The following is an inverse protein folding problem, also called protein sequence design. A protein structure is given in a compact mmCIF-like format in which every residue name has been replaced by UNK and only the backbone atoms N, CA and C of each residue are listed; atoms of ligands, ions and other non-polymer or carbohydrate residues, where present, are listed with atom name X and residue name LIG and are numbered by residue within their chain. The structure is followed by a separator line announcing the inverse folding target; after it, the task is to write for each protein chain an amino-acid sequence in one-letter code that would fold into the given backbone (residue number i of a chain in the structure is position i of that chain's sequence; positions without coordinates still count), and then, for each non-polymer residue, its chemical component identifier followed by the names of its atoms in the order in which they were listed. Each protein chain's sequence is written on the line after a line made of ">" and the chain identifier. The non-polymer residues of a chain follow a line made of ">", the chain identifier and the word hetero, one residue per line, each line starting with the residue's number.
data_IF_713200889413
#
_entry.id   IF_713200889413
#
_cell.length_a   1.000
_cell.length_b   1.000
_cell.length_c   1.000
_cell.angle_alpha   90.00
_cell.angle_beta   90.00
_cell.angle_gamma   90.00
#
_symmetry.space_group_name_H-M   'P 1'
#
loop_
_entity.id
_entity.type
_entity.pdbx_description
1 polymer ?
#
# COMPACT_ATOMS: atom_id res chain seq x y z
N UNK A 1 -8.65 -52.61 -1.61
CA UNK A 1 -9.96 -51.63 -2.52
C UNK A 1 -9.44 -50.87 -3.38
N UNK A 2 -9.71 -50.79 -4.80
CA UNK A 2 -9.53 -49.88 -5.94
C UNK A 2 -10.73 -49.49 -6.30
N UNK A 3 -10.66 -48.40 -6.86
CA UNK A 3 -11.51 -47.33 -7.54
C UNK A 3 -11.39 -46.05 -6.86
N UNK A 4 -11.06 -44.78 -7.79
CA UNK A 4 -11.27 -44.74 -8.96
C UNK A 4 -10.91 -42.93 -9.36
N UNK A 5 -10.94 -42.81 -10.52
CA UNK A 5 -10.39 -41.39 -11.23
C UNK A 5 -11.38 -40.37 -10.44
N UNK A 6 -10.77 -39.16 -10.57
CA UNK A 6 -11.78 -37.86 -10.40
C UNK A 6 -11.03 -37.02 -11.32
N UNK A 7 -10.91 -36.76 -12.62
CA UNK A 7 -10.69 -35.79 -13.10
C UNK A 7 -10.46 -34.32 -12.77
N UNK A 8 -9.42 -34.11 -12.22
CA UNK A 8 -9.71 -32.15 -11.77
C UNK A 8 -9.57 -31.13 -13.27
N UNK A 9 -10.25 -30.85 -13.51
CA UNK A 9 -10.43 -30.16 -14.82
C UNK A 9 -9.20 -28.93 -14.76
N UNK A 10 -8.28 -28.85 -15.45
CA UNK A 10 -7.44 -28.36 -15.38
C UNK A 10 -7.87 -26.94 -16.07
N UNK A 11 -8.64 -26.10 -15.78
CA UNK A 11 -8.68 -24.99 -16.19
C UNK A 11 -7.36 -23.94 -16.16
N UNK A 12 -7.19 -23.57 -17.64
CA UNK A 12 -5.68 -22.93 -17.10
C UNK A 12 -6.40 -21.58 -16.45
N UNK A 13 -5.10 -21.16 -15.86
CA UNK A 13 -4.95 -20.19 -14.87
C UNK A 13 -4.56 -19.36 -15.68
N UNK A 14 -5.08 -18.09 -15.90
CA UNK A 14 -4.79 -16.48 -16.49
C UNK A 14 -3.41 -15.99 -15.49
N UNK A 15 -2.17 -16.32 -15.78
CA UNK A 15 -1.57 -16.04 -15.12
C UNK A 15 -1.20 -14.62 -14.62
N UNK A 16 -1.43 -13.64 -13.64
CA UNK A 16 -1.70 -12.40 -13.49
C UNK A 16 -0.16 -11.58 -13.85
N UNK A 17 -0.34 -10.45 -14.23
CA UNK A 17 0.68 -9.92 -14.89
C UNK A 17 1.72 -9.25 -13.64
N UNK A 18 2.91 -9.69 -12.91
CA UNK A 18 3.55 -9.02 -12.03
C UNK A 18 3.82 -7.44 -12.47
N UNK A 19 3.03 -6.64 -11.13
CA UNK A 19 3.26 -5.31 -11.25
C UNK A 19 4.13 -4.92 -10.12
N UNK A 20 5.30 -3.84 -10.46
CA UNK A 20 6.00 -3.85 -9.61
C UNK A 20 5.30 -2.67 -8.46
N UNK A 21 5.49 -3.24 -7.28
CA UNK A 21 4.99 -2.63 -5.79
C UNK A 21 6.35 -2.25 -5.51
N UNK A 22 7.08 -0.93 -5.81
CA UNK A 22 7.97 -0.02 -5.55
C UNK A 22 6.68 0.78 -4.68
N UNK A 23 6.49 0.62 -3.29
CA UNK A 23 6.02 1.01 -2.10
C UNK A 23 6.68 2.84 -1.97
N UNK A 24 8.00 2.71 -2.26
CA UNK A 24 8.83 4.13 -1.87
C UNK A 24 8.55 5.14 -2.91
N UNK A 25 8.53 4.59 -3.87
CA UNK A 25 8.24 5.64 -5.33
C UNK A 25 6.35 6.04 -5.17
N UNK A 26 5.76 4.93 -5.21
CA UNK A 26 4.41 5.23 -5.06
C UNK A 26 3.89 6.27 -3.66
N UNK A 27 4.72 5.86 -2.72
CA UNK A 27 4.70 7.00 -1.13
C UNK A 27 4.65 8.43 -1.35
N UNK A 28 6.25 8.48 -2.02
CA UNK A 28 6.60 9.87 -2.90
C UNK A 28 5.28 10.61 -3.77
N UNK A 29 4.99 9.83 -4.79
CA UNK A 29 4.05 9.80 -5.80
C UNK A 29 3.02 10.51 -5.14
N UNK A 30 2.18 10.05 -3.95
CA UNK A 30 0.70 9.99 -3.27
C UNK A 30 1.46 11.56 -2.65
N UNK A 31 2.19 11.24 -1.67
CA UNK A 31 2.76 12.90 -0.93
C UNK A 31 2.41 14.00 -1.55
N UNK A 32 3.61 14.09 -3.42
CA UNK A 32 3.57 15.12 -4.19
C UNK A 32 2.52 15.63 -4.31
N UNK A 33 1.70 14.46 -5.27
CA UNK A 33 0.22 14.84 -5.34
C UNK A 33 -0.80 15.51 -4.83
N UNK A 34 -1.17 14.38 -3.32
CA UNK A 34 -2.16 15.02 -2.54
C UNK A 34 -1.72 16.48 -1.84
N UNK A 35 -0.77 17.25 -1.88
CA UNK A 35 -0.66 18.09 -1.20
C UNK A 35 -0.30 19.45 -2.45
N UNK A 36 0.12 18.97 -3.21
CA UNK A 36 0.32 19.87 -4.74
C UNK A 36 -1.29 21.14 -4.42
N UNK A 37 -1.01 22.39 -4.73
CA UNK A 37 -1.43 23.48 -4.66
C UNK A 37 -2.25 23.17 -5.77
N UNK A 38 -2.00 23.15 -7.46
CA UNK A 38 -2.37 23.16 -8.48
C UNK A 38 -2.87 21.69 -8.79
N UNK A 39 -3.94 21.65 -8.02
CA UNK A 39 -4.90 19.93 -8.28
C UNK A 39 -6.17 20.25 -9.56
N UNK A 40 -5.68 19.44 -10.21
CA UNK A 40 -6.79 19.03 -11.53
C UNK A 40 -7.73 19.18 -11.20
N UNK A 41 -8.17 18.67 -9.81
CA UNK A 41 -9.54 18.70 -9.31
C UNK A 41 -10.00 19.98 -8.79
N UNK A 42 -11.26 20.05 -8.66
CA UNK A 42 -12.24 21.42 -8.29
C UNK A 42 -11.72 21.33 -6.43
N UNK A 43 -11.08 22.18 -5.86
CA UNK A 43 -10.42 21.65 -4.86
C UNK A 43 -12.13 22.25 -3.84
N UNK A 44 -13.11 23.23 -4.05
CA UNK A 44 -14.27 22.99 -3.02
C UNK A 44 -14.72 21.61 -3.01
N UNK A 45 -14.41 20.91 -3.61
CA UNK A 45 -14.65 19.64 -3.22
C UNK A 45 -14.32 18.59 -2.38
N UNK A 46 -12.60 19.10 -2.23
CA UNK A 46 -11.98 18.88 -1.50
C UNK A 46 -11.37 19.35 0.02
N UNK A 47 -11.07 20.53 -0.08
CA UNK A 47 -10.76 21.50 0.84
C UNK A 47 -11.30 20.98 2.08
N UNK A 48 -12.30 20.48 2.47
CA UNK A 48 -13.54 20.29 3.46
C UNK A 48 -12.72 18.86 3.61
N UNK A 49 -12.24 18.12 3.07
CA UNK A 49 -11.42 16.93 3.40
C UNK A 49 -10.10 16.69 3.28
N UNK A 50 -9.46 17.82 2.98
CA UNK A 50 -8.02 17.52 2.55
C UNK A 50 -7.37 17.89 4.31
N UNK A 51 -6.57 16.95 4.35
CA UNK A 51 -5.63 17.70 5.98
C UNK A 51 -4.53 18.14 5.77
N UNK A 52 -3.96 18.94 6.44
CA UNK A 52 -2.85 20.31 6.68
C UNK A 52 -1.75 19.10 6.58
N UNK A 53 -1.12 19.63 5.89
CA UNK A 53 0.20 18.48 5.75
C UNK A 53 1.05 18.46 6.97
N UNK A 54 1.20 19.27 7.70
CA UNK A 54 1.50 19.24 8.70
C UNK A 54 0.66 18.39 10.06
N UNK A 55 -0.42 18.72 9.81
CA UNK A 55 -1.70 17.75 10.86
C UNK A 55 -1.35 16.35 9.95
N UNK A 56 -1.19 16.16 9.07
CA UNK A 56 -0.88 14.73 7.98
C UNK A 56 0.38 14.37 8.52
N UNK A 57 1.07 15.01 8.82
CA UNK A 57 3.24 14.22 9.18
C UNK A 57 3.02 14.54 10.87
N UNK A 58 2.01 14.89 11.41
CA UNK A 58 1.78 14.94 12.94
C UNK A 58 1.04 13.32 13.14
N UNK A 59 0.06 13.16 12.42
CA UNK A 59 -0.12 11.96 12.89
C UNK A 59 0.13 10.51 12.17
N UNK A 60 1.04 10.51 10.69
CA UNK A 60 1.51 9.86 10.38
C UNK A 60 3.17 9.22 11.67
N UNK A 61 3.79 10.71 12.11
CA UNK A 61 4.88 10.39 13.35
C UNK A 61 4.10 9.47 14.41
N UNK A 62 2.74 10.06 14.75
CA UNK A 62 2.27 9.26 16.00
C UNK A 62 1.86 8.19 16.11
N UNK A 63 1.51 8.01 14.37
CA UNK A 63 1.38 5.94 13.84
C UNK A 63 2.52 5.30 14.29
N UNK A 64 3.77 5.94 13.36
CA UNK A 64 4.76 5.31 13.69
C UNK A 64 5.39 5.30 14.71
N UNK A 65 5.64 5.98 15.42
CA UNK A 65 5.87 6.05 17.12
C UNK A 65 5.16 4.54 17.97
N UNK A 66 3.71 4.35 17.32
CA UNK A 66 3.06 3.92 18.14
C UNK A 66 2.82 2.45 17.88
N UNK A 67 2.45 2.10 16.84
CA UNK A 67 2.18 0.86 16.31
C UNK A 67 3.14 0.40 15.12
N UNK A 68 4.02 -0.97 15.29
CA UNK A 68 4.55 -1.41 14.48
C UNK A 68 4.21 -1.88 13.12
N UNK A 69 3.05 -1.61 12.68
CA UNK A 69 2.97 -1.91 11.23
C UNK A 69 3.16 -0.49 10.50
N UNK A 70 3.39 0.47 11.49
CA UNK A 70 3.72 1.72 10.72
C UNK A 70 5.47 1.87 10.56
N UNK A 71 6.28 0.93 11.21
CA UNK A 71 7.70 0.85 11.37
C UNK A 71 8.35 -0.07 10.42
N UNK A 72 9.56 0.76 10.06
CA UNK A 72 10.09 -0.10 9.01
C UNK A 72 11.25 -0.84 9.91
N UNK A 73 10.38 -1.96 9.77
CA UNK A 73 11.42 -3.05 10.66
C UNK A 73 12.32 -4.25 9.88
N UNK A 74 13.53 -4.99 10.93
CA UNK A 74 14.01 -5.59 9.34
C UNK A 74 12.91 -6.96 9.72
N UNK A 75 12.38 -7.18 8.67
CA UNK A 75 11.82 -9.24 8.80
C UNK A 75 12.56 -9.79 8.62
N UNK A 76 12.33 -11.00 9.35
CA UNK A 76 13.01 -12.29 9.18
C UNK A 76 14.07 -12.85 7.88
N UNK A 77 13.84 -12.26 7.13
CA UNK A 77 14.52 -12.16 6.03
C UNK A 77 15.65 -11.11 5.72
N UNK A 78 15.81 -10.30 6.85
CA UNK A 78 16.78 -9.51 7.16
C UNK A 78 16.74 -8.40 6.08
N UNK A 79 15.16 -7.76 5.28
CA UNK A 79 15.46 -6.89 4.61
C UNK A 79 14.02 -5.72 5.79
N UNK A 80 14.63 -4.47 5.30
CA UNK A 80 13.91 -3.43 6.15
C UNK A 80 12.75 -3.47 5.27
N UNK A 81 11.26 -3.86 5.57
CA UNK A 81 9.90 -3.75 4.93
C UNK A 81 9.18 -3.60 5.85
N UNK A 82 7.76 -3.00 5.61
CA UNK A 82 6.71 -3.12 6.41
C UNK A 82 6.34 -3.96 6.68
N UNK A 83 6.08 -4.66 7.80
CA UNK A 83 4.96 -5.98 8.31
C UNK A 83 3.80 -5.68 7.96
N UNK A 84 4.37 -7.42 6.56
CA UNK A 84 3.16 -7.80 6.26
C UNK A 84 2.47 -9.21 7.38
N UNK A 85 1.36 -8.29 8.10
CA UNK A 85 0.20 -8.98 8.95
C UNK A 85 -0.05 -9.52 7.92
#
# INVERSE_FOLDING_TARGET
>A
MVCERNESSHGEKKRTKWINRDREAANEHLLRDYFVFDTLYDLSKFEERRISRNLFLRIARDLECNYEFFQLNWDARSKRDFTTI
#
